data_IF_034714369652
#
_entry.id   IF_034714369652
#
_cell.length_a   1.000
_cell.length_b   1.000
_cell.length_c   1.000
_cell.angle_alpha   90.00
_cell.angle_beta   90.00
_cell.angle_gamma   90.00
#
_symmetry.space_group_name_H-M   'P 1'
#
loop_
_entity.id
_entity.type
_entity.pdbx_description
1 polymer ?
#
# COMPACT_ATOMS: atom_id res chain seq x y z
N UNK A 1 -1.30 -17.97 -25.28
CA UNK A 1 -2.56 -17.92 -24.88
C UNK A 1 -2.67 -16.46 -24.20
N UNK A 2 -2.11 -15.99 -23.68
CA UNK A 2 -1.97 -14.59 -22.83
C UNK A 2 -2.37 -13.56 -24.02
N UNK A 3 -1.62 -13.18 -25.24
CA UNK A 3 -1.69 -12.39 -25.60
C UNK A 3 -3.17 -11.61 -26.28
N UNK A 4 -3.83 -13.16 -27.09
CA UNK A 4 -5.09 -13.05 -27.59
C UNK A 4 -6.26 -12.52 -26.56
N UNK A 5 -6.20 -12.54 -25.52
CA UNK A 5 -7.32 -12.51 -23.92
C UNK A 5 -7.14 -11.05 -24.11
N UNK A 6 -5.95 -9.93 -24.40
CA UNK A 6 -6.04 -8.59 -24.22
C UNK A 6 -7.12 -7.69 -24.96
N UNK A 7 -7.34 -8.41 -25.66
CA UNK A 7 -8.35 -7.70 -27.56
C UNK A 7 -9.69 -7.82 -26.71
N UNK A 8 -9.69 -8.85 -25.75
CA UNK A 8 -11.28 -8.37 -24.85
C UNK A 8 -11.28 -7.93 -23.81
N UNK A 9 -11.58 -6.98 -23.64
CA UNK A 9 -11.54 -6.37 -22.15
C UNK A 9 -12.40 -6.61 -21.00
N UNK A 10 -13.74 -7.11 -21.40
CA UNK A 10 -14.47 -7.85 -20.35
C UNK A 10 -14.30 -9.52 -19.79
N UNK A 11 -13.05 -10.29 -20.92
CA UNK A 11 -13.18 -11.38 -20.67
C UNK A 11 -11.94 -11.13 -20.17
N UNK A 12 -10.91 -10.06 -20.28
CA UNK A 12 -9.51 -10.02 -19.37
C UNK A 12 -9.84 -9.22 -18.36
N UNK A 13 -10.63 -8.69 -17.78
CA UNK A 13 -11.30 -8.02 -16.76
C UNK A 13 -11.81 -9.56 -15.76
N UNK A 14 -13.12 -10.28 -16.26
CA UNK A 14 -13.05 -11.87 -15.44
C UNK A 14 -12.29 -12.37 -15.26
N UNK A 15 -11.30 -12.86 -16.13
CA UNK A 15 -9.72 -13.24 -15.62
C UNK A 15 -9.25 -12.93 -14.82
N UNK A 16 -8.77 -11.71 -14.76
CA UNK A 16 -8.27 -11.31 -13.52
C UNK A 16 -9.09 -11.30 -12.00
N UNK A 17 -10.06 -11.12 -11.99
CA UNK A 17 -11.09 -11.42 -11.10
C UNK A 17 -11.27 -12.59 -10.95
N UNK A 18 -11.47 -13.65 -11.73
CA UNK A 18 -11.48 -15.35 -11.30
C UNK A 18 -9.94 -15.00 -10.40
N UNK A 19 -9.27 -14.90 -10.86
CA UNK A 19 -7.24 -15.29 -10.50
C UNK A 19 -7.14 -14.64 -9.58
N UNK A 20 -8.02 -13.43 -9.05
CA UNK A 20 -7.68 -12.55 -7.49
C UNK A 20 -8.46 -13.67 -6.42
N UNK A 21 -10.08 -14.06 -6.79
CA UNK A 21 -10.87 -14.89 -6.04
C UNK A 21 -10.00 -16.13 -5.99
N UNK A 22 -9.28 -16.98 -7.17
CA UNK A 22 -8.60 -17.92 -6.87
C UNK A 22 -7.62 -17.85 -5.89
N UNK A 23 -6.55 -16.73 -5.74
CA UNK A 23 -5.73 -16.91 -5.33
C UNK A 23 -6.10 -16.17 -3.57
N UNK A 24 -7.07 -15.65 -3.35
CA UNK A 24 -7.83 -15.09 -2.05
C UNK A 24 -8.37 -16.51 -1.39
N UNK A 25 -8.36 -17.53 -2.18
CA UNK A 25 -9.12 -18.81 -1.84
C UNK A 25 -8.09 -20.16 -1.73
N UNK A 26 -7.23 -20.21 -2.74
CA UNK A 26 -6.03 -21.33 -3.18
C UNK A 26 -4.91 -21.42 -2.42
N UNK A 27 -4.61 -20.36 -0.68
CA UNK A 27 -3.56 -20.38 -0.46
C UNK A 27 -2.34 -19.99 -0.93
N UNK A 28 -2.47 -18.81 -1.19
CA UNK A 28 -1.68 -17.45 -1.77
C UNK A 28 -1.30 -16.75 -0.58
N UNK A 29 -1.98 -16.82 0.63
CA UNK A 29 -2.03 -16.41 1.62
C UNK A 29 -1.82 -17.45 2.81
N UNK A 30 -0.74 -17.14 3.83
CA UNK A 30 -0.33 -17.79 4.84
C UNK A 30 -1.25 -18.37 5.69
N UNK A 31 -1.31 -19.61 6.25
CA UNK A 31 -2.24 -19.89 7.15
C UNK A 31 -1.64 -20.05 8.63
N UNK A 32 -1.61 -18.49 9.27
CA UNK A 32 -0.67 -18.56 10.61
C UNK A 32 -1.85 -19.43 11.81
N UNK A 33 -3.22 -19.70 11.61
CA UNK A 33 -3.41 -20.83 12.43
C UNK A 33 -2.63 -21.95 12.50
N UNK A 34 -2.61 -22.77 11.51
CA UNK A 34 -1.90 -23.64 11.24
C UNK A 34 -0.40 -23.88 11.89
N UNK A 35 0.51 -23.00 11.68
CA UNK A 35 1.48 -22.65 11.48
C UNK A 35 1.77 -22.41 13.32
N UNK A 36 0.62 -21.62 14.09
CA UNK A 36 1.04 -21.30 15.48
C UNK A 36 0.54 -22.34 16.56
N UNK A 37 -0.19 -23.33 16.04
CA UNK A 37 -1.48 -23.94 16.45
C UNK A 37 -0.08 -25.13 17.43
N UNK A 38 0.59 -25.72 17.13
CA UNK A 38 1.73 -26.44 17.63
C UNK A 38 2.51 -25.51 18.69
N UNK A 39 2.45 -24.71 18.60
CA UNK A 39 3.67 -23.62 19.66
C UNK A 39 2.58 -22.30 20.53
N UNK A 40 1.53 -22.96 20.15
CA UNK A 40 0.06 -21.99 20.92
C UNK A 40 0.75 -20.94 22.15
N UNK A 41 1.44 -21.55 23.21
CA UNK A 41 2.01 -21.28 24.22
C UNK A 41 2.86 -20.52 24.58
N UNK A 42 4.41 -21.07 23.31
CA UNK A 42 5.01 -19.76 22.92
C UNK A 42 4.74 -18.62 22.42
N UNK A 43 3.79 -18.32 21.33
CA UNK A 43 2.82 -17.11 20.64
C UNK A 43 2.57 -16.46 21.68
N UNK A 44 1.27 -17.33 22.23
CA UNK A 44 0.90 -16.38 23.14
C UNK A 44 2.17 -15.44 24.64
N UNK A 45 2.98 -16.12 24.95
CA UNK A 45 3.96 -15.80 25.59
C UNK A 45 4.55 -14.16 24.81
N UNK A 46 5.29 -14.72 23.59
CA UNK A 46 5.45 -13.68 22.60
C UNK A 46 4.83 -12.55 22.87
N UNK A 47 3.80 -12.32 22.43
CA UNK A 47 2.47 -11.64 22.21
C UNK A 47 2.09 -10.54 23.28
N UNK A 48 2.39 -11.50 24.78
CA UNK A 48 2.15 -10.50 26.08
C UNK A 48 3.45 -10.49 26.08
N UNK A 49 4.68 -10.40 25.93
CA UNK A 49 6.12 -9.88 26.22
C UNK A 49 6.41 -8.43 25.50
N UNK A 50 5.13 -8.33 24.33
CA UNK A 50 5.65 -7.48 22.96
C UNK A 50 4.46 -6.46 23.21
N UNK A 51 3.50 -6.56 24.39
CA UNK A 51 2.73 -5.57 24.79
C UNK A 51 3.39 -4.50 25.53
N UNK A 52 2.98 -3.10 25.13
CA UNK A 52 3.90 -1.93 25.85
C UNK A 52 4.98 -2.01 25.09
N UNK A 53 5.63 -2.75 24.44
CA UNK A 53 6.76 -2.72 23.36
C UNK A 53 6.97 -1.38 22.68
N UNK A 54 8.01 -1.41 21.82
CA UNK A 54 8.33 -0.73 20.65
C UNK A 54 6.90 -0.97 19.49
N UNK A 55 5.79 1.01 19.51
CA UNK A 55 4.96 0.00 18.13
C UNK A 55 5.06 0.12 16.92
N UNK A 56 5.49 -0.99 16.03
CA UNK A 56 5.72 -0.49 14.61
C UNK A 56 3.90 -0.97 14.21
N UNK A 57 4.24 0.36 12.81
CA UNK A 57 3.42 0.14 11.88
C UNK A 57 3.33 -0.72 10.50
N UNK A 58 3.19 -1.77 10.56
CA UNK A 58 2.81 -2.41 9.12
C UNK A 58 2.03 -2.02 8.40
N UNK A 59 2.25 -1.38 7.49
CA UNK A 59 1.26 -0.41 6.57
C UNK A 59 1.59 -1.15 5.52
N UNK A 60 0.82 -2.36 5.53
CA UNK A 60 0.53 -3.05 4.12
C UNK A 60 -0.44 -2.60 3.09
N UNK A 61 -1.24 -1.74 3.52
CA UNK A 61 -2.57 -1.15 2.70
C UNK A 61 -3.15 -1.30 1.71
N UNK A 62 -2.20 -1.95 1.19
CA UNK A 62 -3.30 -2.91 -0.37
C UNK A 62 -3.12 -4.47 0.28
N UNK A 63 -4.03 -5.27 0.31
CA UNK A 63 -4.57 -6.75 0.72
C UNK A 63 -4.32 -7.49 -0.14
N UNK A 64 -4.18 -7.40 -1.52
CA UNK A 64 -4.35 -8.09 -2.53
C UNK A 64 -2.81 -8.30 -3.45
N UNK A 65 -2.21 -7.41 -2.85
CA UNK A 65 -0.63 -7.91 -2.82
C UNK A 65 0.21 -9.26 -1.87
N UNK A 66 -0.48 -10.25 -2.27
CA UNK A 66 -0.16 -11.38 -0.97
C UNK A 66 1.06 -11.80 -1.26
N UNK A 67 1.85 -11.64 -1.97
CA UNK A 67 3.40 -11.21 -1.47
C UNK A 67 3.45 -10.65 -0.33
N UNK A 68 3.71 -8.96 -0.44
CA UNK A 68 3.31 -8.68 0.36
C UNK A 68 2.71 -8.73 1.98
N UNK A 69 1.71 -9.02 1.66
CA UNK A 69 0.86 -9.49 3.20
C UNK A 69 1.76 -10.64 3.25
N UNK A 70 1.97 -11.47 2.85
CA UNK A 70 2.62 -13.11 3.29
C UNK A 70 3.96 -12.48 4.38
N UNK A 71 4.96 -11.64 2.87
CA UNK A 71 6.75 -11.00 3.49
C UNK A 71 5.90 -9.97 4.86
N UNK A 72 5.31 -9.34 5.20
CA UNK A 72 4.93 -8.33 6.20
C UNK A 72 4.21 -9.09 7.43
N UNK A 73 3.28 -9.98 7.40
CA UNK A 73 3.21 -10.93 8.05
C UNK A 73 3.97 -11.64 8.77
N UNK A 74 5.00 -12.16 8.33
CA UNK A 74 5.89 -13.03 8.56
C UNK A 74 7.09 -11.74 9.01
N UNK A 75 7.17 -10.99 8.52
CA UNK A 75 8.04 -9.81 9.79
C UNK A 75 7.47 -9.44 10.85
N UNK A 76 5.78 -9.40 10.80
CA UNK A 76 5.62 -8.82 11.93
C UNK A 76 5.25 -9.92 13.26
N UNK A 77 5.05 -11.05 12.67
CA UNK A 77 5.73 -12.25 13.58
C UNK A 77 6.83 -12.27 14.22
N UNK A 78 8.10 -12.34 13.34
CA UNK A 78 9.38 -12.12 14.10
C UNK A 78 9.66 -10.52 14.94
N UNK A 79 8.61 -9.42 14.49
CA UNK A 79 9.08 -8.27 15.17
C UNK A 79 8.13 -8.85 16.94
N UNK A 80 7.38 -9.24 16.56
CA UNK A 80 6.81 -9.46 17.83
C UNK A 80 7.41 -10.37 18.90
N UNK A 81 8.00 -11.34 18.17
CA UNK A 81 8.93 -11.78 19.32
C UNK A 81 10.19 -11.88 19.67
N UNK A 82 10.47 -10.11 19.12
CA UNK A 82 11.25 -9.13 19.39
C UNK A 82 10.88 -8.26 20.43
N UNK A 83 9.96 -8.52 21.10
CA UNK A 83 9.13 -7.52 22.22
C UNK A 83 8.43 -6.24 21.36
N UNK A 84 8.05 -6.06 20.22
CA UNK A 84 7.47 -4.95 19.34
C UNK A 84 5.88 -5.35 19.00
N UNK A 85 4.98 -4.41 19.47
CA UNK A 85 3.64 -4.35 19.55
C UNK A 85 3.22 -3.70 18.05
N UNK A 86 3.10 -4.75 17.36
CA UNK A 86 2.57 -4.84 15.74
C UNK A 86 1.17 -4.15 15.21
N UNK A 87 1.38 -3.32 14.61
CA UNK A 87 -0.73 -3.02 13.88
C UNK A 87 0.07 -3.15 12.50
N UNK A 88 -0.74 -3.52 11.84
CA UNK A 88 -1.35 -3.30 10.76
C UNK A 88 -2.42 -2.59 10.37
N UNK A 89 -2.29 -1.70 9.16
CA UNK A 89 -2.90 -0.55 8.64
C UNK A 89 -3.30 -1.00 6.80
N UNK A 90 -4.41 -1.63 6.60
CA UNK A 90 -5.75 -2.17 5.33
C UNK A 90 -5.95 -0.72 5.06
N UNK A 91 -6.35 -0.90 4.05
CA UNK A 91 -7.31 -0.30 3.01
C UNK A 91 -8.53 -1.49 2.70
N UNK A 92 -9.58 -0.94 3.59
CA UNK A 92 -11.37 -1.03 3.58
C UNK A 92 -12.30 -0.40 2.32
N UNK A 93 -11.40 -0.23 1.62
CA UNK A 93 -12.52 0.44 0.27
C UNK A 93 -12.86 2.04 0.01
N UNK A 94 -12.18 2.30 1.23
CA UNK A 94 -12.00 4.23 2.01
C UNK A 94 -11.42 4.90 0.98
N UNK A 95 -10.06 4.25 -0.17
CA UNK A 95 -9.54 4.72 -1.29
C UNK A 95 -9.80 4.85 -2.37
N UNK A 96 -10.20 6.53 -3.12
CA UNK A 96 -11.25 6.35 -4.33
C UNK A 96 -10.16 6.31 -5.67
N UNK A 97 -9.35 5.59 -5.67
CA UNK A 97 -7.87 5.18 -6.75
C UNK A 97 -6.87 4.54 -5.72
N UNK A 98 -6.32 3.35 -6.46
CA UNK A 98 -4.59 3.04 -5.05
C UNK A 98 -4.09 2.24 -6.41
N UNK A 99 -2.38 1.51 -6.10
CA UNK A 99 -2.06 0.97 -6.86
C UNK A 99 -2.14 -0.79 -7.40
N UNK A 100 -3.76 -0.76 -6.87
CA UNK A 100 -4.41 -2.05 -6.81
C UNK A 100 -4.96 -1.97 -8.83
N UNK A 101 -5.51 -0.47 -8.62
CA UNK A 101 -6.30 -0.19 -9.80
C UNK A 101 -5.66 -0.20 -11.26
N UNK A 102 -6.08 -0.73 -12.17
CA UNK A 102 -5.35 -0.88 -14.00
C UNK A 102 -6.51 -0.45 -14.65
N UNK A 103 -5.94 0.30 -15.11
CA UNK A 103 -7.05 0.51 -16.84
C UNK A 103 -7.71 -0.71 -17.24
N UNK A 104 -6.57 -1.65 -17.56
CA UNK A 104 -7.58 -3.08 -18.11
C UNK A 104 -8.64 -4.00 -17.50
N UNK A 105 -8.55 -3.38 -16.08
CA UNK A 105 -9.88 -4.00 -14.92
C UNK A 105 -11.10 -3.04 -15.04
N UNK A 106 -11.10 -1.89 -15.84
CA UNK A 106 -12.15 -0.88 -15.68
C UNK A 106 -12.05 -0.69 -17.61
N UNK A 107 -12.79 -1.38 -18.41
CA UNK A 107 -13.49 -1.41 -19.70
C UNK A 107 -14.24 0.01 -20.24
N UNK A 108 -14.54 0.39 -19.04
CA UNK A 108 -15.71 2.38 -18.93
C UNK A 108 -14.68 2.73 -18.15
N UNK A 109 -13.54 3.98 -19.08
CA UNK A 109 -12.71 4.37 -18.01
C UNK A 109 -13.52 5.68 -17.27
N UNK A 110 -14.58 6.08 -18.25
CA UNK A 110 -15.47 7.15 -17.15
C UNK A 110 -16.27 6.81 -15.89
N UNK A 111 -16.70 5.67 -15.94
CA UNK A 111 -17.32 5.09 -14.67
C UNK A 111 -16.46 4.98 -13.71
N UNK A 112 -14.99 4.94 -13.80
CA UNK A 112 -14.15 4.19 -12.74
C UNK A 112 -13.76 5.94 -12.44
N UNK A 113 -13.39 7.48 -13.36
CA UNK A 113 -13.57 8.65 -13.16
C UNK A 113 -14.68 8.73 -12.18
N UNK A 114 -15.39 8.64 -12.26
CA UNK A 114 -17.11 8.91 -11.66
C UNK A 114 -16.58 7.95 -10.37
N UNK A 115 -16.93 6.86 -10.03
CA UNK A 115 -17.17 5.79 -9.40
C UNK A 115 -15.92 5.21 -8.50
N UNK A 116 -14.86 5.08 -8.84
CA UNK A 116 -13.64 4.43 -8.39
C UNK A 116 -13.29 3.42 -8.79
N UNK A 117 -13.25 2.62 -7.83
CA UNK A 117 -12.63 0.89 -8.24
C UNK A 117 -14.15 0.31 -7.23
N UNK A 118 -14.53 -1.01 -7.91
CA UNK A 118 -15.50 -1.40 -7.56
C UNK A 118 -15.92 -1.94 -6.42
N UNK A 119 -16.31 -2.57 -5.09
CA UNK A 119 -16.74 -2.84 -3.88
C UNK A 119 -16.29 -4.07 -3.63
N UNK A 120 -16.57 -4.85 -4.96
CA UNK A 120 -16.36 -6.57 -4.49
C UNK A 120 -14.67 -6.57 -4.94
N UNK A 121 -13.81 -5.25 -5.78
CA UNK A 121 -12.90 -5.30 -6.21
C UNK A 121 -11.61 -5.48 -4.43
N UNK A 122 -12.74 -4.20 -3.91
CA UNK A 122 -12.21 -3.90 -2.40
C UNK A 122 -12.15 -4.51 -1.60
N UNK A 123 -13.05 -5.45 -1.68
CA UNK A 123 -13.28 -6.60 -0.70
C UNK A 123 -12.54 -8.07 -0.94
N UNK A 124 -12.30 -8.43 -1.76
CA UNK A 124 -11.44 -9.09 -2.13
C UNK A 124 -10.12 -9.07 -2.05
N UNK A 125 -9.56 -7.22 -2.05
CA UNK A 125 -8.53 -7.14 -1.68
C UNK A 125 -8.27 -7.19 -0.45
N UNK A 126 -9.25 -6.48 0.67
CA UNK A 126 -9.06 -6.67 2.15
C UNK A 126 -9.00 -7.61 3.04
N UNK A 127 -10.06 -8.50 2.54
CA UNK A 127 -10.44 -9.65 3.48
C UNK A 127 -9.26 -10.57 3.42
N UNK A 128 -8.54 -11.10 2.75
CA UNK A 128 -7.63 -11.82 2.98
C UNK A 128 -6.68 -11.64 3.70
N UNK A 129 -6.28 -10.69 3.54
CA UNK A 129 -5.16 -9.74 4.17
C UNK A 129 -5.35 -9.63 5.63
N UNK A 130 -6.37 -8.84 6.15
CA UNK A 130 -7.32 -8.87 7.07
C UNK A 130 -7.23 -10.26 8.18
N UNK A 131 -7.36 -11.36 7.77
CA UNK A 131 -7.57 -12.52 7.99
C UNK A 131 -6.16 -12.75 8.21
N UNK A 132 -5.34 -13.25 7.42
CA UNK A 132 -3.73 -13.09 7.73
C UNK A 132 -3.19 -12.44 9.17
N UNK A 133 -3.63 -10.97 9.42
CA UNK A 133 -3.45 -10.34 10.33
C UNK A 133 -4.24 -10.65 11.80
N UNK A 134 -5.43 -11.15 11.87
CA UNK A 134 -6.08 -11.75 13.19
C UNK A 134 -5.50 -13.20 13.22
N UNK A 135 -5.29 -13.92 12.15
CA UNK A 135 -4.93 -15.15 12.68
C UNK A 135 -3.81 -14.65 13.49
N UNK A 136 -2.66 -14.05 13.68
CA UNK A 136 -1.48 -13.36 14.07
C UNK A 136 -2.32 -12.74 15.15
N UNK A 137 -3.34 -12.12 15.73
CA UNK A 137 -3.68 -11.71 16.71
C UNK A 137 -3.44 -10.30 16.79
N UNK A 138 -2.63 -9.72 15.89
CA UNK A 138 -2.30 -8.34 15.57
C UNK A 138 -3.51 -7.37 15.21
N UNK A 139 -3.55 -6.00 15.58
CA UNK A 139 -4.24 -5.19 15.58
C UNK A 139 -4.55 -4.91 13.93
N UNK A 140 -5.67 -4.63 13.96
CA UNK A 140 -5.66 -4.31 11.94
C UNK A 140 -6.28 -2.86 12.19
N UNK A 141 -5.59 -1.52 12.17
CA UNK A 141 -6.22 -0.33 11.55
C UNK A 141 -7.06 -0.10 10.34
N UNK A 142 -7.94 0.19 9.67
CA UNK A 142 -8.55 0.71 8.55
C UNK A 142 -8.35 1.33 8.18
N UNK A 143 -8.22 1.86 7.07
CA UNK A 143 -8.25 3.47 6.47
C UNK A 143 -9.25 4.32 7.23
N UNK A 144 -10.85 3.60 6.73
CA UNK A 144 -12.10 4.30 7.19
C UNK A 144 -12.19 4.72 8.74
N UNK A 145 -11.96 3.96 9.18
CA UNK A 145 -11.59 4.63 10.98
C UNK A 145 -11.23 5.89 11.11
N UNK A 146 -10.04 6.41 10.57
CA UNK A 146 -9.42 7.36 10.20
C UNK A 146 -9.60 8.32 9.88
N UNK A 147 -10.16 8.09 8.99
CA UNK A 147 -10.99 9.53 8.05
C UNK A 147 -12.63 9.36 8.39
N UNK A 148 -12.65 10.62 8.80
CA UNK A 148 -14.30 11.55 8.75
C UNK A 148 -14.75 11.96 7.74
N UNK A 149 -16.38 12.10 7.76
CA UNK A 149 -16.94 12.72 6.73
C UNK A 149 -16.10 14.02 5.98
N UNK A 150 -16.03 15.33 7.45
CA UNK A 150 -15.16 16.25 6.36
C UNK A 150 -14.13 16.15 6.10
N UNK A 151 -12.81 15.04 6.57
CA UNK A 151 -11.80 14.71 5.88
C UNK A 151 -12.21 14.31 4.45
N UNK A 152 -13.26 13.87 3.85
CA UNK A 152 -13.99 13.11 2.68
C UNK A 152 -14.12 13.92 1.87
N UNK A 153 -15.26 14.78 2.42
CA UNK A 153 -15.34 16.46 1.41
C UNK A 153 -14.37 17.25 1.44
N UNK A 154 -13.28 17.64 2.65
CA UNK A 154 -12.23 18.36 1.87
C UNK A 154 -11.33 18.16 0.67
N UNK A 155 -10.57 16.81 1.34
CA UNK A 155 -9.88 15.54 -0.23
C UNK A 155 -10.86 15.87 -1.30
N UNK A 156 -11.88 15.96 -1.74
CA UNK A 156 -12.72 16.19 -2.43
C UNK A 156 -12.62 17.67 -3.06
N UNK A 157 -13.22 18.27 -2.23
CA UNK A 157 -12.99 19.68 -2.91
C UNK A 157 -12.04 20.23 -2.86
N UNK A 158 -10.19 20.05 -2.31
CA UNK A 158 -9.36 20.09 -2.69
C UNK A 158 -8.78 19.42 -4.30
N UNK A 159 -9.28 18.02 -4.77
CA UNK A 159 -9.08 17.44 -5.58
C UNK A 159 -9.69 18.28 -6.72
N UNK A 160 -11.19 18.52 -7.23
CA UNK A 160 -11.73 19.05 -7.83
C UNK A 160 -11.40 20.48 -7.95
N UNK A 161 -11.28 21.56 -6.99
CA UNK A 161 -10.85 23.41 -7.27
C UNK A 161 -9.32 23.64 -7.92
N UNK A 162 -8.46 22.02 -7.43
CA UNK A 162 -6.75 22.42 -8.19
C UNK A 162 -7.05 22.60 -9.44
N UNK A 163 -6.34 23.48 -10.12
CA UNK A 163 -5.95 22.70 -11.89
C UNK A 163 -5.34 21.70 -11.74
N UNK A 164 -5.71 21.36 -13.10
CA UNK A 164 -5.12 20.26 -13.36
C UNK A 164 -3.71 19.85 -13.54
N UNK A 165 -2.82 20.73 -14.56
CA UNK A 165 -1.76 21.04 -14.78
C UNK A 165 -0.36 21.56 -12.90
N UNK A 166 -1.31 21.78 -12.21
CA UNK A 166 -1.27 22.15 -10.74
C UNK A 166 -0.69 20.95 -9.94
N UNK A 167 -1.72 19.98 -9.96
CA UNK A 167 -1.86 18.74 -9.79
C UNK A 167 -0.36 18.19 -9.13
N UNK A 168 0.31 17.73 -10.31
CA UNK A 168 1.70 16.97 -10.36
C UNK A 168 2.69 18.02 -8.85
N UNK A 169 2.77 18.87 -8.93
CA UNK A 169 2.91 19.61 -7.95
C UNK A 169 3.19 20.06 -6.63
N UNK A 170 1.55 19.66 -6.27
CA UNK A 170 0.81 20.04 -5.02
C UNK A 170 1.26 19.12 -4.01
N UNK A 171 1.77 20.67 -3.21
CA UNK A 171 1.70 20.13 -1.44
C UNK A 171 0.96 20.12 -0.48
N UNK A 172 0.93 19.59 0.26
CA UNK A 172 0.13 19.38 1.80
C UNK A 172 0.98 19.61 2.92
N UNK A 173 0.90 20.76 3.47
CA UNK A 173 1.42 21.32 4.51
C UNK A 173 2.78 20.92 4.50
N UNK A 174 3.44 20.68 3.65
CA UNK A 174 5.09 20.28 2.62
C UNK A 174 4.83 18.66 2.10
N UNK A 175 3.98 18.26 2.58
CA UNK A 175 3.98 16.59 2.12
C UNK A 175 3.50 16.59 0.81
N UNK A 176 4.32 15.73 -0.22
CA UNK A 176 4.63 15.50 -1.59
C UNK A 176 3.95 14.86 -1.69
N UNK A 177 2.22 15.51 -1.93
CA UNK A 177 0.89 14.81 -2.36
C UNK A 177 0.90 14.12 -3.89
N UNK A 178 0.82 15.63 -4.82
CA UNK A 178 0.75 15.19 -6.25
C UNK A 178 1.41 14.65 -7.18
N UNK A 179 2.95 14.02 -6.78
CA UNK A 179 3.75 13.56 -7.30
C UNK A 179 3.59 12.06 -7.24
N UNK A 180 3.25 11.77 -5.37
CA UNK A 180 2.74 10.08 -5.95
C UNK A 180 1.00 9.39 -6.42
N UNK A 181 0.30 10.84 -6.70
CA UNK A 181 -1.19 10.91 -7.44
C UNK A 181 -0.57 10.45 -8.83
N UNK A 182 0.16 11.76 -9.40
CA UNK A 182 0.92 11.01 -10.57
C UNK A 182 1.27 10.04 -11.03
N UNK A 183 2.36 10.02 -10.50
CA UNK A 183 3.39 8.19 -10.32
C UNK A 183 2.21 7.41 -10.69
N UNK A 184 1.29 7.28 -9.44
CA UNK A 184 -0.15 6.50 -9.29
C UNK A 184 -0.97 6.07 -11.11
N UNK A 185 -1.34 7.68 -11.24
CA UNK A 185 -1.93 8.09 -12.54
C UNK A 185 -1.55 7.14 -13.50
N UNK A 186 0.26 7.49 -13.62
CA UNK A 186 1.27 6.79 -14.88
C UNK A 186 0.81 5.02 -14.86
N UNK A 187 1.40 4.66 -13.72
CA UNK A 187 1.01 3.30 -13.68
C UNK A 187 -0.58 2.62 -13.60
N UNK A 188 -1.41 3.34 -13.57
CA UNK A 188 -2.66 2.84 -14.04
C UNK A 188 -3.04 2.34 -15.55
N UNK A 189 -2.66 3.34 -16.11
CA UNK A 189 -2.78 3.76 -17.86
C UNK A 189 -1.13 2.90 -18.09
N UNK A 190 -0.56 2.41 -17.36
CA UNK A 190 0.96 1.82 -17.42
C UNK A 190 1.93 2.49 -18.51
N UNK A 191 1.95 3.76 -18.71
CA UNK A 191 2.30 4.85 -19.86
C UNK A 191 3.44 5.59 -18.69
N UNK A 192 4.18 6.22 -19.95
CA UNK A 192 5.29 7.13 -19.03
C UNK A 192 5.40 8.60 -19.34
N UNK A 193 3.58 9.02 -19.73
CA UNK A 193 3.37 10.24 -19.90
C UNK A 193 1.93 10.12 -20.16
N UNK A 194 1.21 11.37 -19.60
CA UNK A 194 -0.18 11.42 -19.77
C UNK A 194 -0.73 12.20 -20.72
N UNK A 195 -0.02 12.83 -21.85
CA UNK A 195 -0.09 13.92 -22.70
C UNK A 195 -1.27 13.04 -23.98
N UNK A 196 -1.04 11.92 -23.90
CA UNK A 196 -1.72 11.40 -25.06
C UNK A 196 -3.15 10.43 -24.31
N UNK A 197 -3.95 10.18 -23.36
CA UNK A 197 -4.57 9.68 -22.81
C UNK A 197 -5.85 10.64 -22.35
N UNK A 198 -7.33 10.27 -23.05
CA UNK A 198 -8.03 11.36 -22.93
C UNK A 198 -8.67 10.86 -21.73
N UNK A 199 -8.45 10.10 -20.81
CA UNK A 199 -9.02 9.98 -19.25
C UNK A 199 -8.05 10.91 -18.10
N UNK A 200 -7.18 11.05 -18.64
CA UNK A 200 -5.85 11.44 -17.86
C UNK A 200 -6.36 12.65 -16.88
N UNK A 201 -7.04 13.44 -16.91
CA UNK A 201 -6.89 14.71 -15.83
C UNK A 201 -8.07 13.69 -14.79
N UNK A 202 -9.63 13.52 -15.02
CA UNK A 202 -10.36 12.88 -14.23
C UNK A 202 -9.89 11.62 -13.16
N UNK A 203 -8.83 10.93 -13.83
CA UNK A 203 -8.07 9.70 -13.88
C UNK A 203 -7.23 9.78 -12.49
N UNK A 204 -6.14 11.49 -12.67
CA UNK A 204 -5.90 11.46 -11.91
C UNK A 204 -5.77 12.38 -10.73
N UNK A 205 -7.05 13.20 -11.03
CA UNK A 205 -8.44 13.57 -10.03
C UNK A 205 -8.76 12.40 -9.10
N UNK A 206 -8.58 11.42 -9.55
CA UNK A 206 -9.11 10.31 -8.34
C UNK A 206 -8.12 9.83 -7.65
N UNK A 207 -6.97 10.11 -8.08
CA UNK A 207 -5.76 9.57 -7.31
C UNK A 207 -5.34 10.35 -6.55
N UNK A 208 -5.44 12.09 -6.52
CA UNK A 208 -4.86 13.00 -6.03
C UNK A 208 -5.76 13.32 -4.78
N UNK A 209 -7.31 12.88 -5.24
CA UNK A 209 -8.38 12.63 -3.97
C UNK A 209 -8.03 11.93 -3.12
N UNK A 210 -7.80 10.42 -3.65
CA UNK A 210 -7.25 9.57 -2.81
C UNK A 210 -5.91 9.38 -1.98
N UNK A 211 -5.23 10.35 -2.65
CA UNK A 211 -3.47 10.34 -1.60
C UNK A 211 -4.07 11.58 -0.85
N UNK A 212 -4.75 12.53 -0.92
CA UNK A 212 -5.28 13.36 0.03
C UNK A 212 -5.79 12.52 1.27
N UNK A 213 -6.63 11.65 0.91
CA UNK A 213 -7.57 10.79 1.75
C UNK A 213 -6.62 10.20 3.34
N UNK A 214 -5.94 9.14 2.35
CA UNK A 214 -4.46 8.82 3.00
C UNK A 214 -3.79 9.77 3.69
N UNK A 215 -3.17 10.48 3.63
CA UNK A 215 -2.76 11.34 4.15
C UNK A 215 -3.26 11.83 5.66
N UNK A 216 -4.49 12.31 5.50
CA UNK A 216 -5.40 12.68 6.48
C UNK A 216 -5.79 11.78 7.55
N UNK A 217 -6.18 10.67 7.14
CA UNK A 217 -6.07 9.22 7.46
C UNK A 217 -4.47 8.61 8.36
N UNK A 218 -3.64 8.59 7.77
CA UNK A 218 -2.36 8.39 8.44
C UNK A 218 -1.97 9.28 9.21
N UNK A 219 -1.94 10.69 8.89
CA UNK A 219 -1.84 11.50 10.26
C UNK A 219 -2.55 11.94 11.47
N UNK A 220 -3.63 11.69 11.01
CA UNK A 220 -4.84 10.88 12.54
C UNK A 220 -4.41 10.17 12.97
N UNK A 221 -4.35 9.03 12.54
CA UNK A 221 -4.18 7.47 13.01
C UNK A 221 -2.60 8.15 13.92
N UNK A 222 -1.67 8.38 13.45
CA UNK A 222 -0.25 8.22 14.09
C UNK A 222 -0.23 9.40 15.14
N UNK A 223 -0.84 10.76 15.25
CA UNK A 223 -1.09 11.52 16.35
C UNK A 223 -1.75 11.00 17.58
N UNK A 224 -2.63 10.11 17.11
CA UNK A 224 -3.69 8.74 18.34
C UNK A 224 -2.81 8.34 18.86
N UNK A 225 -1.91 7.34 18.24
CA UNK A 225 -1.29 6.17 18.05
C UNK A 225 0.10 6.33 17.92
N UNK A 226 1.50 6.83 18.87
CA UNK A 226 2.36 6.81 18.44
C UNK A 226 3.18 5.54 18.30
N UNK A 227 3.94 5.44 17.46
CA UNK A 227 4.68 4.25 16.62
C UNK A 227 6.32 4.64 15.99
N UNK A 228 6.85 3.89 16.64
CA UNK A 228 8.21 3.91 16.56
C UNK A 228 8.51 4.14 14.83
N UNK A 229 8.29 3.14 14.68
CA UNK A 229 8.40 3.10 13.11
C UNK A 229 7.49 2.87 12.41
N UNK A 230 7.63 2.56 11.08
CA UNK A 230 6.54 1.94 9.89
C UNK A 230 7.27 1.46 8.88
N UNK A 231 6.69 -0.17 8.69
CA UNK A 231 7.02 -0.82 7.64
C UNK A 231 6.32 -1.04 5.79
N UNK A 232 6.64 -1.16 5.24
CA UNK A 232 5.43 -1.10 4.24
C UNK A 232 6.80 -1.38 2.76
N UNK A 233 5.72 -1.72 1.46
CA UNK A 233 6.34 -1.72 0.34
C UNK A 233 7.05 -0.52 -0.33
N UNK A 234 7.76 -0.79 -1.21
CA UNK A 234 8.47 0.27 -2.19
C UNK A 234 8.42 2.10 -1.27
N UNK A 235 7.04 2.38 -0.96
CA UNK A 235 7.14 3.58 -0.37
C UNK A 235 6.99 4.77 -2.20
N UNK A 236 5.94 4.37 -3.33
CA UNK A 236 5.72 5.29 -4.28
C UNK A 236 4.12 5.05 -4.36
N UNK A 237 3.67 5.80 -5.02
CA UNK A 237 2.50 5.54 -5.53
C UNK A 237 1.11 6.01 -3.90
N UNK A 238 0.60 6.00 -4.32
CA UNK A 238 -1.30 5.74 -3.49
C UNK A 238 -1.25 4.47 -3.03
N UNK A 239 -1.32 3.91 -1.68
CA UNK A 239 -0.88 4.56 -0.84
C UNK A 239 0.20 4.84 -0.01
N UNK A 240 1.38 4.29 -0.43
CA UNK A 240 2.67 3.63 0.08
C UNK A 240 3.51 4.81 0.41
N UNK A 241 3.94 5.84 -0.70
CA UNK A 241 4.22 7.03 -0.78
C UNK A 241 3.83 8.19 0.23
N UNK A 242 2.58 8.45 0.39
CA UNK A 242 1.81 8.97 1.44
C UNK A 242 2.05 8.55 2.44
N UNK A 243 1.91 7.65 2.79
CA UNK A 243 2.49 7.18 3.94
C UNK A 243 3.60 6.71 4.85
N UNK A 244 4.55 7.21 3.72
CA UNK A 244 5.67 7.71 3.99
C UNK A 244 5.72 8.61 3.96
N UNK A 245 5.31 9.40 3.32
CA UNK A 245 5.16 11.19 3.30
C UNK A 245 5.23 11.21 4.99
N UNK A 246 3.90 11.23 5.21
CA UNK A 246 3.09 11.46 6.43
C UNK A 246 4.08 10.84 7.57
N UNK A 247 4.73 9.53 8.12
CA UNK A 247 5.15 8.96 8.59
C UNK A 247 6.36 9.80 9.03
N UNK A 248 7.27 9.75 8.11
CA UNK A 248 8.50 10.87 8.15
C UNK A 248 8.34 12.27 8.31
N UNK A 249 7.36 13.15 8.58
CA UNK A 249 6.53 14.31 8.89
C UNK A 249 6.45 14.19 10.71
N UNK A 250 6.06 13.32 10.78
CA UNK A 250 5.64 13.19 12.22
C UNK A 250 6.39 12.46 13.31
N UNK A 251 7.82 12.53 12.53
CA UNK A 251 8.91 11.88 13.27
C UNK A 251 8.76 10.25 13.12
N UNK A 252 8.29 9.55 12.27
CA UNK A 252 8.31 8.09 12.61
C UNK A 252 9.14 7.33 11.82
N UNK A 253 9.98 6.47 12.42
CA UNK A 253 11.06 5.82 11.23
C UNK A 253 10.69 4.94 9.94
N UNK A 254 10.60 5.18 9.36
CA UNK A 254 10.42 4.50 8.08
C UNK A 254 11.33 3.45 7.78
N UNK A 255 10.65 2.04 7.41
CA UNK A 255 11.35 1.17 6.72
C UNK A 255 10.51 1.15 5.01
N UNK A 256 11.74 0.70 4.06
CA UNK A 256 10.36 0.42 2.91
C UNK A 256 11.30 -1.06 2.33
N UNK A 257 10.53 -1.34 1.39
CA UNK A 257 10.99 -3.02 1.29
C UNK A 257 10.99 -3.38 -0.38
N UNK A 258 11.48 -3.92 -1.16
CA UNK A 258 11.48 -3.92 -2.69
C UNK A 258 12.17 -5.67 -2.29
N UNK A 259 11.81 -6.06 -3.51
CA UNK A 259 12.25 -7.32 -4.38
C UNK A 259 13.35 -7.55 -4.69
N UNK A 260 14.77 -7.91 -4.47
CA UNK A 260 15.49 -7.93 -5.84
C UNK A 260 16.01 -8.06 -6.72
N UNK A 261 16.67 -8.06 -7.70
CA UNK A 261 17.01 -8.75 -8.69
C UNK A 261 17.37 -10.42 -8.75
N UNK A 262 17.31 -10.80 -7.87
CA UNK A 262 17.90 -12.01 -7.38
C UNK A 262 16.92 -12.49 -6.45
N UNK A 263 16.45 -14.25 -6.51
CA UNK A 263 15.68 -14.76 -5.97
C UNK A 263 15.36 -14.59 -4.94
N UNK A 264 14.64 -14.38 -3.66
CA UNK A 264 14.94 -14.25 -1.81
C UNK A 264 15.91 -13.30 -1.36
N UNK A 265 15.78 -12.31 -2.06
CA UNK A 265 16.47 -11.37 -1.67
C UNK A 265 15.59 -10.02 -1.74
N UNK A 266 15.57 -9.13 -0.97
CA UNK A 266 15.14 -7.88 -0.71
C UNK A 266 16.30 -6.69 -0.66
N UNK A 267 15.62 -5.55 -1.09
CA UNK A 267 15.95 -4.32 -0.70
C UNK A 267 15.39 -3.42 0.11
N UNK A 268 16.06 -3.04 1.21
CA UNK A 268 15.55 -2.20 2.21
C UNK A 268 16.15 -0.42 2.19
N UNK A 269 15.31 0.31 2.58
CA UNK A 269 15.56 2.01 2.32
C UNK A 269 15.10 2.18 3.86
N UNK A 270 15.96 3.32 4.36
CA UNK A 270 15.85 3.67 5.84
C UNK A 270 15.34 4.85 5.31
N UNK A 271 14.13 6.02 6.21
CA UNK A 271 13.65 7.38 5.95
C UNK A 271 13.55 7.95 4.49
N UNK A 272 13.50 7.02 3.57
CA UNK A 272 13.43 7.29 1.91
C UNK A 272 12.74 5.96 1.30
N UNK A 273 12.40 6.19 -0.35
CA UNK A 273 12.54 5.04 -0.68
C UNK A 273 12.90 4.26 -1.50
N UNK A 274 13.21 3.06 -1.78
CA UNK A 274 14.19 2.25 -2.68
C UNK A 274 14.50 3.03 -3.65
N UNK A 275 13.84 4.03 -4.44
CA UNK A 275 14.36 4.65 -5.79
C UNK A 275 15.61 6.02 -5.77
N UNK A 276 15.64 6.31 -4.72
CA UNK A 276 16.22 7.49 -4.16
C UNK A 276 17.48 6.90 -3.48
N UNK A 277 17.13 5.74 -2.51
CA UNK A 277 18.54 4.94 -1.96
C UNK A 277 19.51 3.90 -3.01
N UNK A 278 18.26 3.23 -4.10
CA UNK A 278 19.28 2.39 -5.17
C UNK A 278 19.50 2.88 -5.61
N UNK A 279 19.23 3.93 -6.26
CA UNK A 279 19.65 5.16 -7.77
C UNK A 279 20.75 6.00 -7.57
N UNK A 280 21.19 6.05 -6.30
CA UNK A 280 21.64 7.34 -5.70
C UNK A 280 23.13 7.13 -4.72
N UNK A 281 23.38 5.82 -3.95
CA UNK A 281 24.08 4.67 -3.95
C UNK A 281 25.54 5.21 -4.53
N UNK A 282 26.15 5.78 -3.67
CA UNK A 282 27.87 6.05 -4.14
C UNK A 282 28.47 4.94 -4.47
N UNK A 283 29.52 4.56 -6.05
CA UNK A 283 29.68 3.38 -6.77
C UNK A 283 30.67 3.17 -5.69
N UNK A 284 31.65 3.43 -5.03
CA UNK A 284 32.49 2.87 -3.87
C UNK A 284 31.96 2.21 -2.97
N UNK A 285 30.75 2.04 -2.61
CA UNK A 285 29.67 1.29 -1.96
C UNK A 285 29.49 0.13 -2.27
N UNK A 286 29.94 -0.17 -3.51
CA UNK A 286 29.70 -1.83 -4.66
C UNK A 286 31.09 -1.90 -5.08
N UNK A 287 31.98 -1.50 -5.11
CA UNK A 287 33.49 -1.55 -5.70
C UNK A 287 34.12 -2.50 -4.06
N UNK A 288 33.90 -2.53 -2.91
CA UNK A 288 34.38 -3.38 -1.90
C UNK A 288 33.81 -4.31 -1.76
N UNK A 289 32.43 -4.70 -2.39
CA UNK A 289 31.49 -5.68 -2.25
C UNK A 289 32.24 -7.17 -2.51
N UNK A 290 32.49 -8.17 -2.29
CA UNK A 290 32.80 -9.50 -2.72
C UNK A 290 31.81 -10.17 -3.22
N UNK A 291 30.96 -10.34 -4.36
CA UNK A 291 30.46 -10.94 -4.87
C UNK A 291 30.89 -12.42 -4.58
N UNK A 292 30.48 -13.79 -3.74
CA UNK A 292 30.48 -14.82 -3.14
C UNK A 292 29.57 -15.67 -3.91
#
# INVERSE_FOLDING_TARGET
MKRGIRHFPRLWRASRLARRWYYARAGAYPDWRSLIEPEAELWQSARAGAQGGPRVLMATAIGSYAHAATLESALSAALTFRGAEVHALLCDGSMTACAECDASLYPDLSRFAEHGPSQDLCRNCFSPAESVYRQLGITVHKFSEWLGPDDRAEARRIANTTPANEIQAYTLDGLVIGEHAYAGTLRFFATGALDDEPMAEPILRRYFESALRVAFATRRLLKSIQFSSAVFTHGIYVPWGIVGEVARQEGVHVSTWNVAYRKRRFIFSHNDTYHHTLMSEPREHWEDVELS
#
